data_IF_977062396772
#
_entry.id   IF_977062396772
#
_cell.length_a   1.000
_cell.length_b   1.000
_cell.length_c   1.000
_cell.angle_alpha   90.00
_cell.angle_beta   90.00
_cell.angle_gamma   90.00
#
_symmetry.space_group_name_H-M   'P 1'
#
loop_
_entity.id
_entity.type
_entity.pdbx_description
1 polymer ?
#
# COMPACT_ATOMS: atom_id res chain seq x y z
N UNK A 1 18.49 -23.29 43.74
CA UNK A 1 17.51 -22.76 43.85
C UNK A 1 16.66 -21.60 43.47
N UNK A 2 15.61 -21.30 43.02
CA UNK A 2 15.73 -20.65 41.46
C UNK A 2 15.13 -18.90 42.40
N UNK A 3 15.79 -18.08 42.31
CA UNK A 3 16.07 -16.45 42.65
C UNK A 3 14.98 -16.20 42.06
N UNK A 4 14.20 -16.76 41.11
CA UNK A 4 12.70 -16.07 40.45
C UNK A 4 12.12 -16.55 41.96
N UNK A 5 11.78 -17.53 42.27
CA UNK A 5 11.00 -17.82 43.25
C UNK A 5 11.65 -17.07 44.60
N UNK A 6 12.02 -16.98 44.72
CA UNK A 6 12.12 -15.57 46.33
C UNK A 6 12.00 -14.27 45.89
N UNK A 7 12.06 -13.71 45.06
CA UNK A 7 11.28 -12.34 44.51
C UNK A 7 9.65 -12.15 44.16
N UNK A 8 8.84 -13.57 43.57
CA UNK A 8 7.58 -14.10 43.36
C UNK A 8 7.11 -13.67 45.03
N UNK A 9 7.99 -13.98 46.17
CA UNK A 9 7.19 -14.09 47.59
C UNK A 9 6.95 -12.20 48.23
N UNK A 10 7.60 -11.80 47.88
CA UNK A 10 7.70 -10.00 48.59
C UNK A 10 7.22 -9.27 47.47
N UNK A 11 7.43 -9.11 45.60
CA UNK A 11 7.43 -8.10 45.06
C UNK A 11 6.73 -8.60 43.88
N UNK A 12 5.47 -9.46 44.38
CA UNK A 12 4.52 -9.89 43.33
C UNK A 12 4.02 -8.54 42.04
N UNK A 13 3.04 -7.81 43.24
CA UNK A 13 3.53 -6.60 42.12
C UNK A 13 4.28 -5.88 41.22
N UNK A 14 5.17 -5.64 41.85
CA UNK A 14 6.58 -5.02 41.00
C UNK A 14 6.49 -6.30 39.84
N UNK A 15 6.84 -7.37 39.84
CA UNK A 15 7.18 -8.41 38.75
C UNK A 15 6.11 -8.59 38.12
N UNK A 16 4.58 -8.48 38.61
CA UNK A 16 3.35 -8.20 37.61
C UNK A 16 3.39 -6.97 36.72
N UNK A 17 3.62 -5.97 36.96
CA UNK A 17 3.98 -4.88 36.64
C UNK A 17 5.24 -4.70 35.56
N UNK A 18 6.51 -5.67 35.81
CA UNK A 18 7.51 -4.97 34.94
C UNK A 18 7.02 -6.15 33.83
N UNK A 19 6.35 -7.54 33.87
CA UNK A 19 5.84 -8.12 32.79
C UNK A 19 5.01 -7.29 31.71
N UNK A 20 3.93 -7.16 32.56
CA UNK A 20 2.71 -5.87 31.97
C UNK A 20 3.31 -4.90 30.95
N UNK A 21 4.43 -4.50 31.62
CA UNK A 21 5.41 -3.16 31.05
C UNK A 21 5.82 -3.58 29.82
N UNK A 22 6.42 -4.70 29.97
CA UNK A 22 7.16 -5.18 28.77
C UNK A 22 6.09 -5.71 27.68
N UNK A 23 5.29 -6.50 28.32
CA UNK A 23 3.92 -6.71 27.08
C UNK A 23 3.44 -5.81 26.03
N UNK A 24 3.04 -4.38 27.14
CA UNK A 24 2.81 -3.57 26.51
C UNK A 24 3.84 -2.89 25.43
N UNK A 25 5.13 -2.10 26.11
CA UNK A 25 5.71 -1.97 24.89
C UNK A 25 6.15 -2.71 24.03
N UNK A 26 5.86 -4.18 23.98
CA UNK A 26 6.02 -5.22 22.31
C UNK A 26 4.94 -4.74 21.76
N UNK A 27 3.52 -4.73 22.35
CA UNK A 27 2.23 -4.61 21.48
C UNK A 27 2.61 -3.15 20.94
N UNK A 28 2.49 -1.62 21.49
CA UNK A 28 2.63 -0.54 21.38
C UNK A 28 4.08 -0.51 19.86
N UNK A 29 5.28 -1.17 20.04
CA UNK A 29 6.40 -1.36 19.40
C UNK A 29 6.15 -2.33 17.98
N UNK A 30 5.67 -3.22 18.20
CA UNK A 30 4.90 -4.28 16.91
C UNK A 30 4.36 -3.35 16.43
N UNK A 31 2.93 -2.48 16.95
CA UNK A 31 2.30 -1.72 16.28
C UNK A 31 2.54 -0.48 15.25
N UNK A 32 3.42 0.13 16.07
CA UNK A 32 4.13 1.07 15.70
C UNK A 32 5.39 0.50 14.34
N UNK A 33 6.06 -0.34 14.64
CA UNK A 33 6.85 -0.86 13.39
C UNK A 33 5.85 -1.11 12.39
N UNK A 34 4.75 -2.35 12.60
CA UNK A 34 3.66 -2.07 11.37
C UNK A 34 3.07 -1.07 10.76
N UNK A 35 3.01 0.07 11.14
CA UNK A 35 2.63 1.29 10.90
C UNK A 35 3.70 1.65 10.16
N UNK A 36 5.13 1.76 10.65
CA UNK A 36 6.04 2.43 10.45
C UNK A 36 6.59 1.43 8.81
N UNK A 37 6.35 0.38 8.58
CA UNK A 37 6.44 -0.52 7.63
C UNK A 37 5.60 0.25 6.76
N UNK A 38 4.41 0.18 7.07
CA UNK A 38 3.34 0.69 6.01
C UNK A 38 3.82 2.03 5.35
N UNK A 39 4.10 2.94 6.33
CA UNK A 39 4.52 4.32 5.89
C UNK A 39 6.12 4.20 5.21
N UNK A 40 7.07 3.36 5.20
CA UNK A 40 8.16 3.18 4.53
C UNK A 40 8.46 2.54 4.02
N UNK A 41 7.29 2.12 3.17
CA UNK A 41 7.73 1.54 1.95
C UNK A 41 7.81 2.29 0.79
N UNK A 42 8.95 2.45 0.49
CA UNK A 42 9.67 3.81 -0.62
C UNK A 42 8.09 4.20 -1.69
N UNK A 43 7.16 2.72 -2.20
CA UNK A 43 6.66 3.01 -3.47
C UNK A 43 5.23 4.26 -2.86
N UNK A 44 5.60 5.19 -1.55
CA UNK A 44 4.52 5.91 -1.76
C UNK A 44 5.12 7.39 -1.41
N UNK A 45 6.31 7.32 -1.80
CA UNK A 45 6.88 8.88 -2.31
C UNK A 45 6.30 9.62 -4.00
N UNK A 46 5.48 8.85 -4.74
CA UNK A 46 4.97 9.19 -5.50
C UNK A 46 3.11 8.73 -5.34
N UNK A 47 2.39 9.73 -5.18
CA UNK A 47 1.16 9.77 -5.62
C UNK A 47 0.70 8.32 -5.49
N UNK A 48 0.39 7.29 -4.41
CA UNK A 48 -0.10 6.15 -4.44
C UNK A 48 -1.66 6.28 -5.26
N UNK A 49 -2.09 5.68 -6.43
CA UNK A 49 -3.26 5.32 -6.84
C UNK A 49 -4.41 5.68 -6.33
N UNK A 50 -5.40 6.60 -6.22
CA UNK A 50 -6.21 6.28 -5.25
C UNK A 50 -7.47 6.26 -6.20
N UNK A 51 -9.37 5.26 -5.19
CA UNK A 51 -9.85 5.22 -5.61
C UNK A 51 -10.93 5.45 -6.77
N UNK A 52 -10.76 6.87 -6.28
CA UNK A 52 -11.70 7.87 -7.09
C UNK A 52 -10.88 8.35 -8.64
N UNK A 53 -9.58 8.31 -8.43
CA UNK A 53 -8.55 8.40 -9.47
C UNK A 53 -9.24 7.58 -10.84
N UNK A 54 -8.89 8.67 -12.09
CA UNK A 54 -9.08 7.85 -13.23
C UNK A 54 -7.89 7.12 -14.08
N UNK A 55 -7.99 6.56 -15.22
CA UNK A 55 -6.78 6.41 -16.08
C UNK A 55 -6.20 7.37 -16.35
N UNK A 56 -6.77 7.95 -17.23
CA UNK A 56 -5.86 9.81 -17.21
C UNK A 56 -5.69 10.73 -16.42
N UNK A 57 -6.11 10.66 -15.15
CA UNK A 57 -5.53 11.57 -14.22
C UNK A 57 -4.48 10.90 -13.52
N UNK A 58 -4.29 9.56 -13.74
CA UNK A 58 -2.52 8.86 -13.23
C UNK A 58 -2.23 8.97 -14.13
N UNK A 59 -2.07 9.00 -15.97
CA UNK A 59 -1.71 9.04 -16.58
C UNK A 59 -0.89 10.84 -16.59
N UNK A 60 -1.51 11.61 -16.24
CA UNK A 60 -1.00 12.91 -16.38
C UNK A 60 -0.10 13.47 -14.87
N UNK A 61 -0.21 12.48 -13.70
CA UNK A 61 0.17 12.66 -12.73
C UNK A 61 1.45 12.45 -12.79
N UNK A 62 1.98 11.00 -13.55
CA UNK A 62 3.03 10.33 -13.56
C UNK A 62 3.52 10.32 -15.06
N UNK A 63 3.01 11.41 -16.21
CA UNK A 63 3.86 11.80 -17.09
C UNK A 63 3.88 10.75 -18.22
N UNK A 64 2.39 9.43 -17.84
CA UNK A 64 2.22 8.41 -18.86
C UNK A 64 1.37 8.75 -20.31
N UNK A 65 1.07 8.74 -21.07
CA UNK A 65 -0.01 7.99 -22.20
C UNK A 65 -1.34 7.59 -21.15
N UNK A 66 -2.41 7.55 -21.95
CA UNK A 66 -3.26 6.77 -20.94
C UNK A 66 -3.30 5.37 -21.62
N UNK A 67 -3.03 4.95 -22.69
CA UNK A 67 -3.05 3.86 -23.09
C UNK A 67 -2.05 3.10 -22.58
N UNK A 68 -1.20 3.54 -21.64
CA UNK A 68 0.30 3.15 -21.07
C UNK A 68 -0.30 2.19 -19.29
N UNK A 69 -1.10 3.58 -19.03
CA UNK A 69 -1.77 3.26 -17.40
C UNK A 69 -2.91 2.38 -17.87
N UNK A 70 -4.09 2.31 -19.11
CA UNK A 70 -5.00 1.31 -19.54
C UNK A 70 -4.23 -0.41 -19.70
N UNK A 71 -3.20 -0.02 -20.22
CA UNK A 71 -1.99 -1.13 -20.57
C UNK A 71 -2.13 -2.22 -19.23
N UNK A 72 -1.40 -1.17 -18.14
CA UNK A 72 -1.05 -1.86 -16.59
C UNK A 72 -2.40 -2.34 -16.21
N UNK A 73 -3.37 -1.64 -16.17
CA UNK A 73 -4.69 -2.06 -15.84
C UNK A 73 -5.45 -3.31 -16.52
N UNK A 74 -4.76 -3.77 -17.61
CA UNK A 74 -5.43 -4.95 -18.37
C UNK A 74 -6.44 -4.61 -19.43
N UNK A 75 -6.83 -3.08 -19.24
CA UNK A 75 -8.00 -2.95 -20.19
C UNK A 75 -8.07 -2.01 -21.36
N UNK A 76 -8.59 -2.34 -22.50
CA UNK A 76 -8.73 -1.45 -23.76
C UNK A 76 -9.07 -0.11 -23.32
N UNK A 77 -9.89 0.15 -22.92
CA UNK A 77 -10.61 1.65 -22.58
C UNK A 77 -11.12 1.63 -21.20
N UNK A 78 -10.78 2.34 -20.03
CA UNK A 78 -11.78 2.70 -19.11
C UNK A 78 -13.07 2.94 -19.35
N UNK A 79 -13.22 3.58 -20.07
CA UNK A 79 -14.45 4.66 -20.86
C UNK A 79 -15.48 3.68 -21.21
N UNK A 80 -15.28 3.16 -21.85
CA UNK A 80 -15.93 1.52 -22.78
C UNK A 80 -16.29 0.37 -21.92
N UNK A 81 -15.59 0.21 -20.48
CA UNK A 81 -15.66 -0.91 -20.01
C UNK A 81 -16.54 -0.27 -18.77
N UNK A 82 -16.95 1.04 -18.07
CA UNK A 82 -17.51 1.44 -17.36
C UNK A 82 -18.73 1.86 -17.77
N UNK A 83 -18.91 1.85 -18.78
CA UNK A 83 -19.89 2.78 -19.97
C UNK A 83 -20.40 4.27 -19.83
N UNK A 84 -21.55 4.55 -18.70
CA UNK A 84 -21.92 6.21 -18.45
C UNK A 84 -21.06 6.52 -17.36
N UNK A 85 -20.12 7.15 -17.21
CA UNK A 85 -19.92 8.36 -16.25
C UNK A 85 -17.88 8.17 -16.28
N UNK A 86 -17.59 8.55 -15.09
CA UNK A 86 -16.03 8.44 -14.89
C UNK A 86 -15.72 7.00 -14.33
N UNK A 87 -14.09 6.88 -15.38
CA UNK A 87 -14.28 5.34 -15.16
C UNK A 87 -12.85 5.62 -13.88
N UNK A 88 -13.21 5.44 -12.64
CA UNK A 88 -12.32 5.51 -11.43
C UNK A 88 -11.81 4.11 -11.21
N UNK A 89 -10.82 4.22 -10.36
CA UNK A 89 -10.60 2.62 -10.68
C UNK A 89 -11.42 2.00 -9.46
N UNK A 90 -12.09 2.36 -8.79
CA UNK A 90 -13.28 1.64 -7.76
C UNK A 90 -14.21 0.65 -9.03
N UNK A 91 -14.83 1.89 -9.95
CA UNK A 91 -15.83 1.44 -11.08
C UNK A 91 -15.10 0.67 -11.75
N UNK A 92 -13.68 0.83 -12.52
CA UNK A 92 -13.37 -0.10 -13.10
C UNK A 92 -13.06 -1.68 -12.13
N UNK A 93 -12.41 -1.76 -11.13
CA UNK A 93 -12.38 -2.97 -10.18
C UNK A 93 -13.84 -3.83 -10.25
N UNK A 94 -14.76 -2.88 -9.76
CA UNK A 94 -16.14 -3.45 -10.32
C UNK A 94 -16.46 -4.25 -11.53
N UNK A 95 -16.24 -3.71 -12.24
CA UNK A 95 -16.51 -4.09 -13.32
C UNK A 95 -15.75 -5.01 -14.17
N UNK A 96 -14.16 -5.27 -13.62
CA UNK A 96 -13.66 -6.44 -13.85
C UNK A 96 -14.23 -7.56 -12.84
N UNK A 97 -14.61 -7.05 -11.84
CA UNK A 97 -15.17 -8.16 -10.86
C UNK A 97 -13.52 -8.51 -9.82
N UNK A 98 -12.87 -7.30 -10.39
CA UNK A 98 -11.37 -7.78 -9.25
C UNK A 98 -11.30 -6.96 -7.92
N UNK A 99 -10.95 -7.34 -7.09
CA UNK A 99 -10.22 -6.31 -5.76
C UNK A 99 -9.74 -5.31 -6.41
N UNK A 100 -10.18 -3.91 -5.59
CA UNK A 100 -9.69 -2.67 -5.65
C UNK A 100 -8.46 -2.68 -5.64
N UNK A 101 -7.29 -3.06 -4.61
CA UNK A 101 -6.40 -3.29 -3.72
C UNK A 101 -5.47 -4.24 -4.72
N UNK A 102 -5.90 -4.65 -5.78
CA UNK A 102 -4.98 -5.84 -6.17
C UNK A 102 -4.97 -4.59 -8.33
N UNK A 103 -5.70 -3.92 -8.13
CA UNK A 103 -5.45 -2.82 -9.37
C UNK A 103 -4.74 -1.36 -8.99
N UNK A 104 -4.83 -1.18 -7.86
CA UNK A 104 -4.05 -0.12 -6.85
C UNK A 104 -2.64 -0.59 -7.11
N UNK A 105 -2.00 -2.13 -6.35
CA UNK A 105 -0.97 -3.31 -6.65
C UNK A 105 -0.46 -3.18 -8.19
N UNK A 106 -0.99 -3.22 -8.92
CA UNK A 106 -0.41 -3.54 -10.62
C UNK A 106 -0.26 -2.01 -10.86
N UNK A 107 -0.92 -1.35 -10.23
CA UNK A 107 -0.41 0.06 -11.06
C UNK A 107 0.86 0.60 -10.30
N UNK A 108 0.85 0.46 -8.80
CA UNK A 108 2.01 0.80 -7.90
C UNK A 108 3.29 -0.21 -8.91
N UNK A 109 2.96 -1.40 -8.63
CA UNK A 109 4.34 -1.97 -9.42
C UNK A 109 4.74 -1.66 -11.09
N UNK A 110 3.87 -1.54 -11.89
CA UNK A 110 4.17 -1.21 -13.41
C UNK A 110 4.48 0.25 -13.69
N UNK A 111 3.32 1.21 -13.32
CA UNK A 111 3.82 2.49 -13.79
C UNK A 111 5.86 3.08 -12.96
N UNK A 112 5.97 2.45 -12.10
CA UNK A 112 8.10 2.65 -12.23
C UNK A 112 8.40 2.29 -12.91
N UNK A 113 8.01 1.22 -13.95
CA UNK A 113 9.01 0.04 -14.44
C UNK A 113 8.22 0.94 -16.15
N UNK A 114 7.53 1.20 -16.00
CA UNK A 114 7.31 2.11 -17.58
C UNK A 114 7.94 2.95 -17.87
N UNK A 115 8.24 4.15 -16.44
CA UNK A 115 8.91 5.46 -16.49
C UNK A 115 10.30 4.67 -16.43
N UNK A 116 11.03 3.75 -16.00
CA UNK A 116 12.09 3.39 -16.52
C UNK A 116 12.70 2.88 -17.84
N UNK A 117 11.36 2.03 -18.00
CA UNK A 117 11.57 1.65 -19.58
C UNK A 117 11.58 3.41 -20.70
N UNK A 118 11.18 4.07 -20.36
CA UNK A 118 10.89 5.08 -21.06
C UNK A 118 12.00 6.36 -20.94
N UNK A 119 12.82 6.08 -19.79
CA UNK A 119 13.91 6.76 -19.60
C UNK A 119 15.31 5.86 -20.14
N UNK A 120 15.44 4.73 -20.31
CA UNK A 120 16.02 4.13 -20.64
C UNK A 120 16.02 3.98 -22.65
N UNK A 121 14.70 4.16 -22.59
CA UNK A 121 15.03 4.73 -24.37
C UNK A 121 14.96 6.50 -24.51
N UNK A 122 15.75 6.97 -24.67
CA UNK A 122 15.50 8.43 -25.00
C UNK A 122 15.13 8.17 -26.11
N UNK A 123 13.70 9.02 -26.41
CA UNK A 123 13.04 8.78 -27.62
C UNK A 123 13.96 9.66 -28.49
N UNK A 124 14.55 9.26 -30.01
CA UNK A 124 14.82 9.47 -30.63
C UNK A 124 14.48 10.54 -31.55
#
# INVERSE_FOLDING_TARGET
MNRLRYLWGHHKIASLGFVLAVALSLFFGARFVSRAIYWSDPAHLHQSPEEWMTPGYIARSWHLEIEEVDAILGIEDGHTLVGNGRPTLERIAKAKGEPLQDLIRKLSLGLPKTIADKEAQPQQ
#
